data_IF_571627087399
#
_entry.id   IF_571627087399
#
_cell.length_a   1.000
_cell.length_b   1.000
_cell.length_c   1.000
_cell.angle_alpha   90.00
_cell.angle_beta   90.00
_cell.angle_gamma   90.00
#
_symmetry.space_group_name_H-M   'P 1'
#
loop_
_entity.id
_entity.type
_entity.pdbx_description
1 polymer ?
#
# COMPACT_ATOMS: atom_id res chain seq x y z
N UNK A 1 -3.33 21.34 7.01
CA UNK A 1 -3.28 21.14 5.24
C UNK A 1 -3.55 19.96 5.03
N UNK A 2 -4.64 18.60 4.81
CA UNK A 2 -4.25 17.44 4.48
C UNK A 2 -3.60 16.95 3.00
N UNK A 3 -2.89 16.06 2.75
CA UNK A 3 -2.33 15.72 1.34
C UNK A 3 -3.80 15.38 0.38
N UNK A 4 -4.74 14.78 1.06
CA UNK A 4 -5.39 14.20 0.14
C UNK A 4 -6.09 15.44 -0.61
N UNK A 5 -6.34 16.47 -0.72
CA UNK A 5 -6.64 18.07 -1.20
C UNK A 5 -5.80 18.35 -2.35
N UNK A 6 -4.83 17.53 -2.53
CA UNK A 6 -3.72 18.38 -3.21
C UNK A 6 -3.29 17.83 -4.37
N UNK A 7 -3.36 18.39 -5.17
CA UNK A 7 -2.53 18.15 -6.63
C UNK A 7 -1.66 16.69 -6.90
N UNK A 8 -1.10 15.67 -7.25
CA UNK A 8 -0.22 14.74 -7.35
C UNK A 8 0.84 15.40 -7.96
N UNK A 9 0.84 16.62 -8.69
CA UNK A 9 2.14 17.42 -9.64
C UNK A 9 2.56 18.15 -8.16
N UNK A 10 1.86 18.76 -7.10
CA UNK A 10 2.65 19.65 -6.16
C UNK A 10 2.77 18.18 -4.85
N UNK A 11 2.50 17.31 -4.92
CA UNK A 11 3.53 16.29 -4.33
C UNK A 11 4.77 15.64 -4.58
N UNK A 12 4.92 15.49 -6.07
CA UNK A 12 5.89 15.26 -6.83
C UNK A 12 6.78 16.19 -6.66
N UNK A 13 6.77 17.50 -6.81
CA UNK A 13 7.40 18.49 -6.82
C UNK A 13 8.06 18.96 -5.43
N UNK A 14 7.29 18.77 -4.50
CA UNK A 14 7.91 18.38 -2.82
C UNK A 14 9.18 17.73 -2.56
N UNK A 15 8.42 16.38 -2.99
CA UNK A 15 8.97 15.39 -2.43
C UNK A 15 10.40 15.54 -3.57
N UNK A 16 10.79 16.18 -4.11
CA UNK A 16 11.76 16.37 -4.94
C UNK A 16 12.74 16.97 -4.43
N UNK A 17 12.07 18.32 -3.77
CA UNK A 17 13.03 19.32 -3.19
C UNK A 17 13.39 18.92 -1.78
N UNK A 18 13.31 17.69 -1.02
CA UNK A 18 13.71 17.04 0.27
C UNK A 18 13.73 17.94 1.19
N UNK A 19 12.87 19.00 1.37
CA UNK A 19 12.99 19.56 2.54
C UNK A 19 11.91 18.95 3.73
N UNK A 20 12.36 19.04 5.15
CA UNK A 20 11.82 18.70 6.12
C UNK A 20 10.58 19.82 6.58
N UNK A 21 9.42 19.03 7.04
CA UNK A 21 8.50 18.23 6.71
C UNK A 21 8.15 18.30 4.97
N UNK A 22 8.64 16.95 4.00
CA UNK A 22 8.06 17.23 2.88
C UNK A 22 7.62 15.67 2.48
N UNK A 23 7.10 15.08 1.54
CA UNK A 23 6.77 13.82 1.27
C UNK A 23 8.09 13.00 1.15
N UNK A 24 7.81 11.89 1.33
CA UNK A 24 9.65 11.04 1.32
C UNK A 24 8.85 9.67 0.72
N UNK A 25 9.65 9.15 1.14
CA UNK A 25 9.25 7.33 0.20
C UNK A 25 8.20 6.80 1.00
N UNK A 26 8.04 6.56 2.41
CA UNK A 26 6.98 6.49 2.85
C UNK A 26 4.99 7.02 2.73
N UNK A 27 5.41 8.39 2.69
CA UNK A 27 4.07 8.85 1.63
C UNK A 27 3.94 8.31 0.14
N UNK A 28 4.91 8.22 -0.16
CA UNK A 28 5.06 7.91 -2.33
C UNK A 28 4.33 6.86 -1.96
N UNK A 29 5.11 5.53 -1.19
CA UNK A 29 3.88 4.20 -0.85
C UNK A 29 2.97 4.28 -0.47
N UNK A 30 2.34 5.09 0.22
CA UNK A 30 0.94 5.21 0.67
C UNK A 30 0.39 6.32 -0.24
N UNK A 31 0.64 7.06 -1.29
CA UNK A 31 -0.16 7.52 -2.62
C UNK A 31 0.03 6.23 -3.39
N UNK A 32 0.99 5.50 -3.55
CA UNK A 32 0.81 4.16 -4.31
C UNK A 32 -0.31 3.39 -4.50
N UNK A 33 -0.58 3.03 -2.83
CA UNK A 33 -1.20 2.20 -2.31
C UNK A 33 -2.98 2.72 -2.39
N UNK A 34 -3.12 3.98 -2.57
CA UNK A 34 -3.94 4.61 -2.56
C UNK A 34 -4.49 4.46 -3.82
N UNK A 35 -3.96 4.74 -5.10
CA UNK A 35 -3.70 4.41 -6.72
C UNK A 35 -4.12 2.62 -6.63
N UNK A 36 -3.54 1.70 -6.27
CA UNK A 36 -3.90 0.61 -6.66
C UNK A 36 -5.46 -0.12 -5.95
N UNK A 37 -5.50 0.77 -4.72
CA UNK A 37 -6.80 0.34 -4.22
C UNK A 37 -8.15 1.02 -5.33
N UNK A 38 -7.68 2.31 -5.68
CA UNK A 38 -8.78 3.13 -6.94
C UNK A 38 -8.87 1.76 -8.37
N UNK A 39 -7.80 1.14 -8.28
CA UNK A 39 -7.65 0.54 -9.85
C UNK A 39 -8.55 -1.14 -9.66
N UNK A 40 -8.25 -1.19 -7.82
CA UNK A 40 -9.02 -2.18 -7.68
C UNK A 40 -11.01 -1.94 -7.43
N UNK A 41 -10.72 -1.03 -6.90
CA UNK A 41 -12.50 -0.37 -7.25
C UNK A 41 -13.30 -0.59 -8.33
N UNK A 42 -12.57 -0.02 -9.53
CA UNK A 42 -12.90 -0.39 -10.67
C UNK A 42 -13.13 -1.51 -11.04
N UNK A 43 -12.17 -2.68 -10.84
CA UNK A 43 -12.34 -3.85 -10.92
C UNK A 43 -13.70 -4.45 -10.52
N UNK A 44 -13.75 -4.67 -9.15
CA UNK A 44 -14.79 -4.48 -8.15
C UNK A 44 -16.53 -4.27 -8.90
N UNK A 45 -16.56 -2.50 -9.07
CA UNK A 45 -17.53 -2.08 -9.86
C UNK A 45 -17.94 -2.43 -10.87
N UNK A 46 -16.97 -3.05 -12.06
CA UNK A 46 -17.51 -3.71 -12.93
C UNK A 46 -17.91 -5.42 -12.94
N UNK A 47 -17.01 -5.76 -11.79
CA UNK A 47 -17.68 -7.32 -11.58
C UNK A 47 -18.95 -7.42 -11.17
N UNK A 48 -19.57 -6.57 -9.93
CA UNK A 48 -20.24 -5.93 -9.33
C UNK A 48 -21.94 -5.42 -10.40
N UNK A 49 -21.34 -4.76 -11.60
CA UNK A 49 -22.64 -4.48 -12.32
C UNK A 49 -22.49 -6.01 -13.66
N UNK A 50 -21.76 -6.72 -13.72
CA UNK A 50 -21.52 -7.75 -14.11
C UNK A 50 -22.51 -8.81 -13.63
N UNK A 51 -22.66 -8.66 -12.28
CA UNK A 51 -23.31 -10.14 -11.46
C UNK A 51 -22.24 -11.03 -11.37
N UNK A 52 -21.16 -11.09 -11.58
CA UNK A 52 -19.89 -12.08 -12.20
C UNK A 52 -19.60 -12.09 -10.32
N UNK A 53 -20.06 -13.58 -10.49
CA UNK A 53 -19.52 -14.55 -8.99
C UNK A 53 -17.90 -14.23 -8.97
N UNK A 54 -17.39 -14.52 -7.84
CA UNK A 54 -15.85 -14.71 -7.41
C UNK A 54 -15.77 -15.78 -6.68
N UNK A 55 -15.54 -17.20 -6.41
CA UNK A 55 -15.79 -17.75 -5.73
C UNK A 55 -14.48 -17.59 -4.34
N UNK A 56 -15.23 -17.85 -3.13
CA UNK A 56 -15.21 -17.18 -1.58
C UNK A 56 -14.75 -15.69 -1.63
N UNK A 57 -15.17 -15.07 -2.33
CA UNK A 57 -15.72 -13.74 -2.02
C UNK A 57 -16.85 -12.82 -1.94
N UNK A 58 -17.13 -12.00 -1.40
CA UNK A 58 -18.04 -11.09 -1.40
C UNK A 58 -17.69 -9.61 -2.10
N UNK A 59 -18.31 -9.37 -3.19
CA UNK A 59 -17.63 -8.28 -4.02
C UNK A 59 -17.83 -6.91 -3.61
N UNK A 60 -19.21 -6.20 -2.80
CA UNK A 60 -19.81 -5.68 -2.30
C UNK A 60 -19.13 -5.00 -1.02
N UNK A 61 -18.41 -6.35 -0.28
CA UNK A 61 -18.06 -6.27 1.08
C UNK A 61 -16.26 -6.11 0.94
N UNK A 62 -15.42 -6.32 0.20
CA UNK A 62 -14.50 -6.00 -0.13
C UNK A 62 -14.58 -4.92 -0.85
N UNK A 63 -15.48 -4.79 -1.52
CA UNK A 63 -15.51 -3.02 -1.94
C UNK A 63 -15.29 -1.77 -1.29
N UNK A 64 -16.21 -1.94 -0.37
CA UNK A 64 -16.49 -1.39 0.92
C UNK A 64 -14.94 -1.82 2.03
N UNK A 65 -14.20 -2.63 1.87
CA UNK A 65 -12.99 -2.74 2.34
C UNK A 65 -11.68 -2.01 2.39
N UNK A 66 -11.51 -2.18 0.00
CA UNK A 66 -10.70 -1.58 -0.32
C UNK A 66 -11.05 0.11 -0.11
N UNK A 67 -12.07 0.49 -0.30
CA UNK A 67 -12.28 1.77 -0.13
C UNK A 67 -12.19 2.34 1.26
N UNK A 68 -11.97 1.90 2.50
CA UNK A 68 -11.35 1.66 3.76
C UNK A 68 -9.96 2.00 3.75
N UNK A 69 -9.29 1.10 3.18
CA UNK A 69 -8.07 0.95 2.62
C UNK A 69 -7.10 2.39 2.41
N UNK A 70 -8.13 2.78 1.18
CA UNK A 70 -7.98 3.87 0.01
C UNK A 70 -7.70 5.02 1.15
N UNK A 71 -9.20 5.04 1.54
CA UNK A 71 -9.07 6.64 3.13
C UNK A 71 -7.67 6.28 3.71
N UNK A 72 -7.32 4.95 4.36
CA UNK A 72 -6.37 4.84 5.50
C UNK A 72 -4.91 5.56 4.47
N UNK A 73 -4.99 4.56 3.60
CA UNK A 73 -3.28 4.86 2.48
C UNK A 73 -3.43 7.05 2.61
N UNK A 74 -4.25 7.23 2.16
CA UNK A 74 -4.44 9.20 2.38
C UNK A 74 -3.66 9.45 3.55
N UNK A 75 -4.79 8.80 4.72
CA UNK A 75 -3.84 9.38 5.93
C UNK A 75 -2.78 8.99 6.37
N UNK A 76 -1.78 7.78 5.76
CA UNK A 76 -0.87 7.76 6.25
C UNK A 76 0.10 8.26 5.67
N UNK A 77 -0.36 9.31 4.30
CA UNK A 77 0.67 10.40 3.74
C UNK A 77 0.98 11.49 4.62
N UNK A 78 -0.19 11.98 5.45
CA UNK A 78 0.30 13.24 6.47
C UNK A 78 0.99 12.47 7.59
N UNK A 79 0.64 11.22 7.69
CA UNK A 79 1.29 10.67 8.84
C UNK A 79 2.72 10.22 9.14
N UNK A 80 2.96 9.66 7.68
CA UNK A 80 4.51 9.46 7.50
C UNK A 80 5.06 10.72 7.75
N UNK A 81 5.05 11.74 7.21
CA UNK A 81 5.81 13.16 6.88
C UNK A 81 5.43 13.97 8.39
N UNK A 82 4.62 13.61 8.90
CA UNK A 82 4.78 14.04 10.45
C UNK A 82 5.34 13.37 11.41
N UNK A 83 5.54 11.95 11.13
CA UNK A 83 6.64 11.01 11.84
C UNK A 83 8.19 11.57 11.47
N UNK A 84 8.26 11.91 10.09
CA UNK A 84 9.89 11.65 9.83
C UNK A 84 10.15 13.24 10.23
N UNK A 85 9.00 14.30 10.33
CA UNK A 85 9.48 15.68 10.74
C UNK A 85 9.70 15.13 12.63
N UNK A 86 9.21 14.43 12.94
CA UNK A 86 9.27 14.08 14.54
C UNK A 86 10.77 13.23 14.82
N UNK A 87 11.14 12.56 13.85
CA UNK A 87 12.07 11.47 14.00
C UNK A 87 13.48 12.27 14.15
N UNK A 88 13.39 13.22 12.98
CA UNK A 88 14.41 14.30 12.67
C UNK A 88 14.39 15.66 13.46
N UNK A 89 13.37 16.04 12.99
CA UNK A 89 13.85 17.65 14.33
C UNK A 89 13.38 17.29 15.66
N UNK A 90 12.64 16.71 16.09
CA UNK A 90 12.27 16.68 17.30
C UNK A 90 13.03 15.71 18.00
N UNK A 91 13.60 15.16 17.61
CA UNK A 91 14.52 13.43 18.41
C UNK A 91 14.01 12.69 19.37
N UNK A 92 12.48 12.97 18.69
CA UNK A 92 11.89 11.89 19.29
C UNK A 92 12.01 10.24 19.08
N UNK A 93 11.84 9.10 20.15
CA UNK A 93 12.58 7.88 20.20
C UNK A 93 11.80 6.76 20.37
N UNK A 94 10.62 7.33 20.70
CA UNK A 94 9.33 6.29 20.82
C UNK A 94 8.99 5.29 19.47
N UNK A 95 9.51 4.48 19.25
CA UNK A 95 9.27 3.61 18.28
C UNK A 95 8.08 3.18 17.52
N UNK A 96 7.37 2.69 18.48
CA UNK A 96 5.59 2.63 18.78
C UNK A 96 5.22 3.46 17.64
N UNK A 97 4.90 4.67 18.38
CA UNK A 97 4.39 6.10 17.62
C UNK A 97 4.94 5.82 16.27
N UNK A 98 6.21 6.23 15.95
CA UNK A 98 7.06 6.63 14.75
C UNK A 98 7.23 5.47 13.83
N UNK A 99 7.13 4.46 13.86
CA UNK A 99 7.24 3.26 13.20
C UNK A 99 5.65 2.52 12.63
N UNK A 100 4.77 2.75 13.43
CA UNK A 100 3.00 2.41 12.91
C UNK A 100 2.95 3.24 11.61
N UNK A 101 2.93 4.43 10.82
CA UNK A 101 2.35 4.44 9.56
C UNK A 101 2.79 3.54 8.99
N UNK A 102 4.01 3.04 8.72
CA UNK A 102 4.32 2.20 7.61
C UNK A 102 4.55 0.66 8.28
N UNK A 103 4.24 0.23 9.39
CA UNK A 103 3.41 -0.68 10.16
C UNK A 103 1.62 -1.12 8.95
N UNK A 104 1.01 0.19 9.36
CA UNK A 104 0.10 0.25 8.90
C UNK A 104 -0.13 -0.16 7.69
N UNK A 105 0.76 0.59 6.65
CA UNK A 105 1.20 0.31 5.32
C UNK A 105 1.19 -0.20 4.67
N UNK A 106 2.73 -0.98 5.69
CA UNK A 106 2.78 -3.13 5.31
C UNK A 106 1.39 -3.53 5.82
N UNK A 107 0.44 -3.72 6.04
CA UNK A 107 -0.16 -5.03 6.62
C UNK A 107 -1.68 -4.28 5.76
N UNK A 108 -1.92 -3.02 5.46
CA UNK A 108 -3.28 -3.14 4.78
C UNK A 108 -2.70 -3.57 3.02
N UNK A 109 -1.51 -3.37 2.39
CA UNK A 109 -1.25 -3.82 1.36
C UNK A 109 -0.88 -5.31 1.24
N UNK A 110 -0.23 -6.00 2.10
CA UNK A 110 -0.59 -7.39 2.35
C UNK A 110 -1.68 -7.77 2.89
N UNK A 111 -3.15 -7.35 3.02
CA UNK A 111 -4.14 -7.67 2.77
C UNK A 111 -4.85 -7.89 2.04
N UNK A 112 -4.01 -6.39 0.83
CA UNK A 112 -4.92 -6.38 -0.49
C UNK A 112 -4.51 -7.02 -1.36
N UNK A 113 -2.99 -7.66 -1.08
CA UNK A 113 -2.45 -8.22 -2.34
C UNK A 113 -3.14 -9.62 -2.18
N UNK A 114 -3.28 -10.00 -1.33
CA UNK A 114 -3.82 -11.71 -0.58
C UNK A 114 -5.48 -11.64 -1.83
N UNK A 115 -6.17 -10.67 -1.57
CA UNK A 115 -7.24 -10.10 -1.49
C UNK A 115 -7.52 -10.52 -3.34
N UNK A 116 -6.08 -9.86 -3.75
CA UNK A 116 -6.05 -10.11 -5.40
C UNK A 116 -5.89 -10.69 -6.46
N UNK A 117 -5.22 -11.88 -5.52
CA UNK A 117 -5.11 -12.87 -5.99
C UNK A 117 -5.90 -14.05 -6.46
N UNK A 118 -7.36 -13.63 -5.42
CA UNK A 118 -8.76 -14.15 -6.08
C UNK A 118 -9.37 -13.61 -7.15
N UNK A 119 -9.08 -12.40 -7.32
CA UNK A 119 -9.62 -11.89 -8.55
C UNK A 119 -9.15 -11.53 -10.21
N UNK A 120 -7.33 -12.28 -9.54
CA UNK A 120 -6.75 -12.50 -10.92
C UNK A 120 -7.11 -13.81 -11.89
N UNK A 121 -8.02 -15.33 -10.70
CA UNK A 121 -8.13 -16.34 -11.36
C UNK A 121 -9.68 -15.89 -12.19
N UNK A 122 -10.15 -14.33 -12.19
CA UNK A 122 -11.21 -14.74 -12.52
C UNK A 122 -11.47 -13.98 -13.93
N UNK A 123 -11.60 -14.58 -15.24
CA UNK A 123 -11.78 -13.59 -16.57
C UNK A 123 -12.52 -12.54 -16.36
N UNK A 124 -11.72 -11.25 -16.79
CA UNK A 124 -12.67 -10.39 -16.37
C UNK A 124 -11.80 -9.14 -18.12
N UNK A 125 -13.11 -8.34 -18.20
CA UNK A 125 -11.87 -6.88 -19.22
C UNK A 125 -10.99 -6.28 -18.57
N UNK A 126 -11.04 -6.20 -17.05
CA UNK A 126 -10.37 -5.51 -16.81
C UNK A 126 -9.22 -6.06 -15.91
N UNK A 127 -8.43 -7.55 -16.07
CA UNK A 127 -7.21 -7.92 -15.87
C UNK A 127 -5.88 -7.42 -15.90
N UNK A 128 -6.02 -6.19 -16.62
CA UNK A 128 -4.92 -5.22 -16.52
C UNK A 128 -4.47 -4.53 -15.58
N UNK A 129 -5.94 -3.93 -14.83
CA UNK A 129 -5.68 -3.12 -13.83
C UNK A 129 -5.71 -3.88 -12.63
N UNK A 130 -6.20 -5.02 -12.47
CA UNK A 130 -6.28 -5.54 -11.30
C UNK A 130 -4.51 -6.62 -11.18
N UNK A 131 -3.50 -6.49 -12.26
CA UNK A 131 -2.15 -7.12 -12.64
C UNK A 131 -1.23 -5.52 -12.20
N UNK A 132 -2.15 -4.19 -12.80
CA UNK A 132 -1.60 -2.87 -12.43
C UNK A 132 -1.50 -2.76 -10.91
N UNK A 133 -2.73 -3.10 -10.21
CA UNK A 133 -2.96 -2.91 -8.85
C UNK A 133 -2.02 -3.91 -7.98
N UNK A 134 -2.09 -4.91 -8.51
CA UNK A 134 -1.02 -5.98 -7.50
C UNK A 134 0.65 -5.79 -7.93
N UNK A 135 0.74 -5.23 -9.02
CA UNK A 135 2.28 -4.95 -9.38
C UNK A 135 2.45 -3.39 -8.22
N UNK A 136 1.56 -2.60 -8.43
CA UNK A 136 1.75 -1.29 -6.92
C UNK A 136 2.29 -1.91 -5.87
N UNK A 137 0.67 -2.79 -5.12
CA UNK A 137 1.02 -3.44 -3.98
C UNK A 137 2.28 -4.23 -3.49
N UNK A 138 2.82 -4.87 -4.13
CA UNK A 138 3.91 -5.50 -4.13
C UNK A 138 5.13 -4.60 -3.91
N UNK A 139 4.91 -3.57 -4.83
CA UNK A 139 6.10 -2.25 -4.57
C UNK A 139 5.85 -1.53 -2.85
N UNK A 140 4.61 -0.98 -2.62
CA UNK A 140 4.21 -0.86 -1.45
C UNK A 140 4.93 -1.92 -0.36
N UNK A 141 4.06 -2.85 -0.46
CA UNK A 141 5.06 -4.15 0.78
C UNK A 141 6.40 -4.62 0.68
N UNK A 142 6.75 -4.54 -0.50
CA UNK A 142 8.84 -4.39 -0.77
C UNK A 142 8.93 -3.10 0.13
N UNK A 143 8.83 -2.11 -0.13
CA UNK A 143 8.87 -0.69 -0.01
C UNK A 143 9.15 -0.78 1.64
N UNK A 144 7.67 -0.68 2.20
CA UNK A 144 7.36 -0.62 3.68
C UNK A 144 8.03 -1.33 4.54
N UNK A 145 8.42 -2.75 4.21
CA UNK A 145 9.24 -3.52 5.03
C UNK A 145 10.86 -3.40 5.03
N UNK A 146 11.35 -2.71 4.01
CA UNK A 146 12.74 -2.08 3.59
C UNK A 146 12.69 -0.68 4.75
N UNK A 147 11.59 0.03 4.82
CA UNK A 147 11.64 1.11 5.37
C UNK A 147 11.69 0.49 6.88
N UNK A 148 11.04 -0.33 7.49
CA UNK A 148 10.71 -0.45 8.75
C UNK A 148 12.15 -1.28 9.63
N UNK A 149 12.57 -1.86 8.18
CA UNK A 149 14.19 -2.66 8.89
C UNK A 149 15.12 -1.49 8.87
N UNK A 150 14.82 -0.37 8.02
CA UNK A 150 16.28 0.68 7.66
C UNK A 150 16.20 1.17 8.99
N UNK A 151 14.86 1.95 9.34
CA UNK A 151 14.47 3.00 10.60
C UNK A 151 15.00 1.72 11.91
N UNK A 152 14.44 0.65 12.14
CA UNK A 152 14.50 -0.11 13.15
C UNK A 152 16.30 -0.70 13.38
N UNK A 153 16.91 -0.76 12.03
CA UNK A 153 18.67 -0.50 12.40
C UNK A 153 19.20 0.64 12.49
N UNK A 154 18.60 1.59 11.97
CA UNK A 154 19.45 3.10 12.02
C UNK A 154 18.88 3.56 13.13
N UNK A 155 17.73 3.59 14.46
CA UNK A 155 17.22 4.02 15.63
C UNK A 155 17.67 2.78 16.76
N UNK A 156 17.94 1.62 16.25
CA UNK A 156 18.45 0.37 17.14
C UNK A 156 17.65 -0.02 18.02
N UNK A 157 16.05 0.36 17.46
CA UNK A 157 14.68 -0.52 17.82
C UNK A 157 14.43 -1.65 17.21
N UNK A 158 13.26 -2.52 18.32
CA UNK A 158 12.98 -3.75 17.78
C UNK A 158 11.89 -3.87 17.07
N UNK A 159 12.48 -4.60 16.04
CA UNK A 159 11.02 -4.59 14.58
C UNK A 159 9.86 -6.05 14.90
N UNK A 160 10.16 -6.93 15.90
CA UNK A 160 9.47 -8.20 16.37
C UNK A 160 9.13 -9.01 15.29
N UNK A 161 8.12 -9.63 15.14
CA UNK A 161 7.83 -10.88 14.46
C UNK A 161 6.74 -9.92 13.10
N UNK A 162 7.17 -8.89 12.96
CA UNK A 162 5.95 -7.80 12.52
C UNK A 162 5.94 -8.04 10.83
N UNK A 163 6.87 -8.77 10.32
CA UNK A 163 7.82 -8.98 8.40
C UNK A 163 8.01 -10.34 8.96
N UNK A 164 7.50 -11.22 9.40
CA UNK A 164 7.40 -12.81 8.91
C UNK A 164 7.01 -13.34 8.36
N UNK A 165 7.34 -14.23 7.49
CA UNK A 165 6.49 -14.71 6.00
C UNK A 165 6.54 -13.88 5.13
N UNK A 166 7.12 -12.72 5.02
CA UNK A 166 6.77 -11.73 3.28
C UNK A 166 7.50 -12.11 2.54
N UNK A 167 8.46 -12.96 2.77
CA UNK A 167 9.46 -13.45 1.31
C UNK A 167 8.49 -14.48 0.40
N UNK A 168 7.90 -15.30 1.44
CA UNK A 168 7.19 -16.05 1.14
C UNK A 168 5.97 -15.92 0.33
N UNK A 169 5.01 -14.96 1.08
CA UNK A 169 4.29 -14.14 0.21
C UNK A 169 4.79 -13.20 -0.85
N UNK A 170 5.49 -13.14 -0.86
CA UNK A 170 6.02 -12.16 -2.32
C UNK A 170 6.26 -13.22 -3.65
N UNK A 171 6.98 -14.10 -3.41
CA UNK A 171 6.84 -15.00 -4.15
C UNK A 171 5.74 -15.39 -4.45
N UNK A 172 4.68 -16.14 -3.65
CA UNK A 172 3.39 -17.06 -4.62
C UNK A 172 2.67 -14.81 -4.96
N UNK A 173 2.73 -13.73 -4.46
CA UNK A 173 2.59 -13.01 -5.59
C UNK A 173 3.21 -12.82 -6.84
N UNK A 174 4.64 -13.18 -7.25
CA UNK A 174 5.46 -13.48 -7.85
C UNK A 174 5.02 -14.28 -8.95
N UNK A 175 4.66 -15.61 -8.46
CA UNK A 175 4.28 -16.20 -9.24
C UNK A 175 2.84 -16.38 -10.04
N UNK A 176 2.02 -15.46 -9.59
CA UNK A 176 0.65 -15.56 -9.72
C UNK A 176 0.98 -14.50 -10.88
N UNK A 177 1.80 -13.35 -10.75
CA UNK A 177 2.05 -12.47 -11.79
C UNK A 177 2.53 -13.46 -13.22
N UNK A 178 3.69 -13.98 -12.81
CA UNK A 178 4.10 -14.71 -14.21
C UNK A 178 3.30 -15.15 -15.04
N UNK A 179 2.18 -16.55 -13.98
CA UNK A 179 1.16 -16.87 -14.55
C UNK A 179 0.16 -15.87 -15.52
N UNK A 180 -0.12 -14.94 -14.82
CA UNK A 180 -0.76 -13.80 -15.71
C UNK A 180 -0.30 -13.05 -17.19
N UNK A 181 1.24 -13.02 -17.10
CA UNK A 181 1.87 -12.42 -17.74
C UNK A 181 2.08 -13.58 -19.04
N UNK A 182 1.75 -14.59 -19.10
CA UNK A 182 2.00 -15.81 -20.02
C UNK A 182 0.24 -16.24 -20.59
N UNK A 183 -0.33 -15.77 -20.19
CA UNK A 183 -1.61 -15.89 -21.02
C UNK A 183 -1.89 -14.79 -21.94
#
# INVERSE_FOLDING_TARGET
MTWEKRPVAAFVEEMAQREIPSPAAGSSLALTLAMACSLVEMTLSELSKKEQAVPGRETDRDWAQVRAWRQQALTLIDADIFAVERMIRLREKDPDSLLQPMVQLFECAGQLGEMLLAYLDVENGKISDTVAALLHVRTVWLGSAHILRFNARAFGWPLGDQLSGWEERLHRWDGKLEEMMSK
#
